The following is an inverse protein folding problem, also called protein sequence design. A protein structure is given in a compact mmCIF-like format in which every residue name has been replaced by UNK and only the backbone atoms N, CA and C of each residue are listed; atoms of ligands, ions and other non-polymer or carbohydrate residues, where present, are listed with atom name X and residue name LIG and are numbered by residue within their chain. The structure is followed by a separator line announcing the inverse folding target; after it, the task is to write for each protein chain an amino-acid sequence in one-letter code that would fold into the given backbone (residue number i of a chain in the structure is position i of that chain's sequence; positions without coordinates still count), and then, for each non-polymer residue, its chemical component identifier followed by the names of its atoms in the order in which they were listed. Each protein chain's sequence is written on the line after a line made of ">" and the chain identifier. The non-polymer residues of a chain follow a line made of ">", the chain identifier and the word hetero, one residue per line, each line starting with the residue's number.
data_IF_075226153307
#
_entry.id   IF_075226153307
#
_cell.length_a   1.000
_cell.length_b   1.000
_cell.length_c   1.000
_cell.angle_alpha   90.00
_cell.angle_beta   90.00
_cell.angle_gamma   90.00
#
_symmetry.space_group_name_H-M   'P 1'
#
loop_
_entity.id
_entity.type
_entity.pdbx_description
1 polymer ?
#
# COMPACT_ATOMS: atom_id res chain seq x y z
N UNK A 1 15.86 -2.52 8.89
CA UNK A 1 14.13 -2.77 7.65
C UNK A 1 14.08 -3.79 7.51
N UNK A 2 12.85 -3.93 7.41
CA UNK A 2 11.67 -5.42 7.14
C UNK A 2 11.16 -4.90 6.04
N UNK A 3 11.45 -5.80 4.95
CA UNK A 3 10.53 -6.43 3.96
C UNK A 3 9.05 -7.10 4.18
N UNK A 4 8.54 -6.82 3.71
CA UNK A 4 7.26 -7.68 3.82
C UNK A 4 6.37 -7.84 2.38
N UNK A 5 6.14 -8.91 1.72
CA UNK A 5 5.43 -9.24 0.32
C UNK A 5 4.35 -9.69 0.58
N UNK A 6 3.15 -9.32 0.32
CA UNK A 6 1.50 -9.34 0.79
C UNK A 6 1.22 -10.02 2.16
N UNK A 7 1.83 -9.31 2.98
CA UNK A 7 1.93 -9.60 4.28
C UNK A 7 0.97 -9.86 4.64
N UNK A 8 -0.76 -9.35 4.39
CA UNK A 8 -1.72 -10.35 4.90
C UNK A 8 -3.09 -11.06 3.60
N UNK A 9 -2.43 -11.46 2.96
CA UNK A 9 -2.89 -12.14 1.66
C UNK A 9 -2.99 -13.67 1.92
N UNK A 10 -4.28 -14.22 1.75
CA UNK A 10 -5.09 -14.72 2.38
C UNK A 10 -5.46 -14.92 3.80
N UNK A 11 -5.65 -13.96 4.43
CA UNK A 11 -5.96 -14.24 5.64
C UNK A 11 -7.32 -13.11 5.66
N UNK A 12 -8.06 -13.60 6.86
CA UNK A 12 -9.54 -13.37 7.25
C UNK A 12 -9.47 -12.02 7.61
N UNK A 13 -10.74 -11.24 7.98
CA UNK A 13 -10.23 -9.72 8.32
C UNK A 13 -9.91 -9.70 9.69
N UNK A 14 -9.78 -10.49 10.35
CA UNK A 14 -9.51 -10.21 12.00
C UNK A 14 -7.99 -10.35 11.94
N UNK A 15 -8.03 -11.63 11.01
CA UNK A 15 -6.16 -11.64 11.60
C UNK A 15 -5.31 -10.99 10.70
N UNK A 16 -6.27 -10.22 9.46
CA UNK A 16 -5.56 -8.96 8.58
C UNK A 16 -5.15 -7.78 9.70
N UNK A 17 -6.15 -7.49 10.63
CA UNK A 17 -6.15 -6.05 11.34
C UNK A 17 -5.41 -6.72 12.31
N UNK A 18 -4.95 -8.00 13.03
CA UNK A 18 -3.87 -8.01 13.60
C UNK A 18 -2.55 -8.17 12.75
N UNK A 19 -2.40 -7.84 11.58
CA UNK A 19 -0.82 -7.69 11.12
C UNK A 19 -0.80 -6.25 10.82
N UNK A 20 -1.88 -6.16 10.56
CA UNK A 20 -1.39 -4.46 10.57
C UNK A 20 -1.08 -3.82 11.54
N UNK A 21 -2.00 -4.19 12.57
CA UNK A 21 -1.25 -3.40 13.84
C UNK A 21 0.05 -3.45 14.35
N UNK A 22 0.60 -4.80 13.97
CA UNK A 22 1.67 -5.29 13.91
C UNK A 22 2.80 -4.35 13.10
N UNK A 23 2.40 -4.14 12.12
CA UNK A 23 3.14 -3.07 11.07
C UNK A 23 2.81 -1.59 11.66
N UNK A 24 2.01 -1.25 12.27
CA UNK A 24 1.75 0.10 13.35
C UNK A 24 3.27 0.24 14.05
N UNK A 25 3.00 -0.85 14.93
CA UNK A 25 4.13 -0.96 16.21
C UNK A 25 5.44 -1.22 15.71
N UNK A 26 6.48 -1.78 14.48
CA UNK A 26 7.17 -2.29 14.06
C UNK A 26 7.68 -0.90 13.71
N UNK A 27 6.63 0.05 12.72
CA UNK A 27 7.30 1.08 12.27
C UNK A 27 7.58 2.02 12.95
N UNK A 28 7.41 2.22 14.17
CA UNK A 28 7.75 3.45 15.16
C UNK A 28 9.61 2.84 15.77
N UNK A 29 9.95 1.44 14.89
CA UNK A 29 11.55 1.59 15.43
C UNK A 29 12.17 1.09 14.01
N UNK A 30 11.33 0.49 13.14
CA UNK A 30 12.04 0.31 11.73
C UNK A 30 11.39 0.91 10.74
N UNK A 31 12.05 1.07 9.79
CA UNK A 31 11.73 1.44 7.82
C UNK A 31 11.04 0.09 7.76
N UNK A 32 9.68 -0.14 7.12
CA UNK A 32 9.02 -1.15 6.76
C UNK A 32 8.79 -0.91 5.30
N UNK A 33 9.06 -1.83 4.47
CA UNK A 33 8.82 -1.67 2.99
C UNK A 33 7.56 -2.89 2.82
N UNK A 34 6.70 -2.71 1.99
CA UNK A 34 5.72 -3.44 1.80
C UNK A 34 5.07 -3.65 0.40
N UNK A 35 5.11 -4.77 -0.15
CA UNK A 35 4.85 -5.15 -1.57
C UNK A 35 3.37 -5.81 -1.45
N UNK A 36 2.51 -4.77 -2.19
CA UNK A 36 1.33 -5.61 -1.70
C UNK A 36 0.50 -5.24 -2.77
N UNK A 37 -1.25 -5.95 -3.73
CA UNK A 37 -1.94 -5.48 -4.61
C UNK A 37 -3.28 -4.60 -3.73
N UNK A 38 -3.55 -5.16 -2.71
CA UNK A 38 -3.91 -4.49 -1.61
C UNK A 38 -4.34 -3.07 -1.27
N UNK A 39 -4.85 -2.24 -2.26
CA UNK A 39 -4.99 -0.67 -2.14
C UNK A 39 -5.37 -0.18 -1.12
N UNK A 40 -6.31 -0.86 -0.59
CA UNK A 40 -6.52 -1.25 1.40
C UNK A 40 -6.04 -0.45 2.37
N UNK A 41 -5.11 -2.02 2.25
CA UNK A 41 -3.97 -1.91 2.99
C UNK A 41 -3.20 -0.98 2.93
N UNK A 42 -2.55 -0.61 1.63
CA UNK A 42 -1.79 0.16 1.51
C UNK A 42 -2.19 1.36 1.98
N UNK A 43 -3.45 2.31 1.67
CA UNK A 43 -3.70 3.24 2.34
C UNK A 43 -3.83 3.53 3.48
N UNK A 44 -3.81 2.46 4.31
CA UNK A 44 -4.22 2.41 5.74
C UNK A 44 -3.27 2.40 6.41
N UNK A 45 -1.91 1.77 6.09
CA UNK A 45 -0.56 1.10 6.84
C UNK A 45 0.61 2.09 6.36
N UNK A 46 0.33 2.68 5.51
CA UNK A 46 1.85 2.90 4.79
C UNK A 46 1.69 4.63 4.86
N UNK A 47 2.95 5.28 4.68
CA UNK A 47 3.75 6.94 5.21
C UNK A 47 3.96 7.20 3.67
N UNK A 48 4.27 6.45 3.16
CA UNK A 48 4.49 6.76 1.54
C UNK A 48 3.51 5.41 0.61
N UNK A 49 3.63 6.00 -0.78
CA UNK A 49 3.58 4.63 -1.58
C UNK A 49 3.64 4.64 -2.96
N UNK A 50 4.54 3.80 -3.47
CA UNK A 50 4.55 3.84 -4.83
C UNK A 50 3.88 2.92 -5.65
N UNK A 51 3.57 3.74 -6.96
CA UNK A 51 2.42 3.01 -7.51
C UNK A 51 3.37 2.31 -8.80
N UNK A 52 3.75 0.98 -8.79
CA UNK A 52 4.05 0.39 -10.07
C UNK A 52 2.91 -0.13 -11.15
N UNK A 53 3.29 0.08 -12.50
CA UNK A 53 2.53 -1.13 -13.35
C UNK A 53 3.47 -1.71 -14.44
N UNK A 54 3.13 -2.73 -14.65
CA UNK A 54 3.90 -3.56 -15.41
C UNK A 54 5.37 -3.37 -15.47
N UNK A 55 6.10 -3.12 -14.57
CA UNK A 55 7.40 -3.46 -14.29
C UNK A 55 7.67 -1.72 -13.82
N UNK A 56 6.69 -0.96 -14.09
CA UNK A 56 7.62 0.91 -14.57
C UNK A 56 6.87 1.50 -12.96
N UNK A 57 7.68 2.15 -12.69
CA UNK A 57 6.97 2.97 -11.73
C UNK A 57 6.23 4.02 -12.21
N UNK A 58 4.83 4.29 -11.67
CA UNK A 58 4.17 5.51 -12.33
C UNK A 58 4.03 6.57 -11.90
N UNK A 59 3.51 6.17 -10.26
CA UNK A 59 3.93 7.72 -9.18
C UNK A 59 4.41 7.52 -7.88
N UNK A 60 4.74 7.99 -7.48
CA UNK A 60 5.30 7.82 -5.77
C UNK A 60 4.85 9.02 -5.47
N UNK A 61 4.34 8.96 -3.76
CA UNK A 61 4.33 10.56 -2.81
C UNK A 61 3.89 9.82 -1.39
N UNK A 62 3.50 11.35 -0.87
CA UNK A 62 2.48 10.87 0.44
C UNK A 62 1.51 9.61 0.01
N UNK A 63 1.11 8.61 1.11
CA UNK A 63 -0.21 8.18 0.49
C UNK A 63 -1.34 8.73 0.47
N UNK A 64 -1.25 9.61 1.78
CA UNK A 64 -2.81 10.48 2.08
C UNK A 64 -3.01 11.19 0.81
N UNK A 65 -1.95 11.99 -0.14
CA UNK A 65 -1.91 12.67 -1.07
C UNK A 65 -2.26 12.07 -2.01
N UNK A 66 -1.40 10.50 -3.02
CA UNK A 66 -2.01 10.04 -3.33
C UNK A 66 -3.04 9.16 -3.97
N UNK A 67 -3.21 8.93 -2.82
CA UNK A 67 -4.80 8.33 -2.74
C UNK A 67 -6.41 9.28 -2.91
N UNK A 68 -5.97 10.27 -2.72
CA UNK A 68 -6.90 11.41 -2.89
C UNK A 68 -6.74 12.48 -4.26
N UNK A 69 -5.77 12.91 -4.29
CA UNK A 69 -5.35 13.13 -5.14
C UNK A 69 -4.51 12.51 -6.61
N UNK A 70 -4.42 11.62 -7.13
CA UNK A 70 -3.42 11.01 -8.12
C UNK A 70 -3.01 12.01 -9.10
N UNK A 71 -1.90 12.36 -9.60
CA UNK A 71 -1.35 12.99 -10.45
C UNK A 71 -1.11 12.45 -11.69
N UNK A 72 -1.64 10.81 -11.62
CA UNK A 72 -1.61 10.05 -12.41
C UNK A 72 -2.49 9.66 -12.91
N UNK A 73 -3.30 9.33 -14.60
CA UNK A 73 -4.49 8.83 -14.61
C UNK A 73 -4.20 7.68 -14.48
N UNK A 74 -3.41 6.45 -14.63
CA UNK A 74 -2.92 5.59 -14.52
C UNK A 74 -3.25 5.06 -12.81
N UNK A 75 -2.83 5.96 -11.76
CA UNK A 75 -2.83 5.99 -10.82
C UNK A 75 -4.36 5.59 -10.13
N UNK A 76 -4.84 6.77 -10.50
CA UNK A 76 -6.76 7.16 -10.37
C UNK A 76 -7.33 6.22 -11.13
N UNK A 77 -6.82 5.53 -11.67
CA UNK A 77 -8.18 4.29 -12.78
C UNK A 77 -7.32 3.29 -11.46
N UNK A 78 -6.88 2.93 -11.29
CA UNK A 78 -6.32 1.69 -10.33
C UNK A 78 -7.30 2.11 -8.84
N UNK A 79 -6.84 3.03 -8.53
CA UNK A 79 -7.62 3.21 -7.39
C UNK A 79 -9.14 3.12 -7.18
N UNK A 80 -9.91 3.78 -8.39
CA UNK A 80 -11.34 3.45 -8.71
C UNK A 80 -11.33 2.43 -9.10
N UNK A 81 -10.53 1.44 -9.76
CA UNK A 81 -10.92 0.23 -9.73
C UNK A 81 -11.12 0.40 -11.25
N UNK A 82 -10.39 1.12 -12.33
CA UNK A 82 -11.17 0.92 -13.75
C UNK A 82 -10.40 0.39 -14.84
N UNK A 83 -8.97 -0.05 -14.06
CA UNK A 83 -8.16 -0.99 -14.76
C UNK A 83 -8.98 -2.66 -15.30
N UNK A 84 -9.22 -2.66 -15.86
CA UNK A 84 -9.93 -3.68 -17.11
C UNK A 84 -9.84 -5.03 -16.64
#
# INVERSE_FOLDING_TARGET
>A
IVLMDEPASALDPRSTARVEDLIEELKKEYTIIIVTHNMQQAARVSDITAFFYEGSLIETGRTADLFTKPKKKKTEDYITGRFG
#
